data_IF_355072278653
#
_entry.id   IF_355072278653
#
_cell.length_a   1.000
_cell.length_b   1.000
_cell.length_c   1.000
_cell.angle_alpha   90.00
_cell.angle_beta   90.00
_cell.angle_gamma   90.00
#
_symmetry.space_group_name_H-M   'P 1'
#
loop_
_entity.id
_entity.type
_entity.pdbx_description
1 polymer ?
#
# COMPACT_ATOMS: atom_id res chain seq x y z
N UNK A 1 -32.80 -46.59 17.18
CA UNK A 1 -31.60 -46.17 16.45
C UNK A 1 -31.69 -45.07 15.38
N UNK A 2 -32.48 -44.24 15.26
CA UNK A 2 -32.64 -43.61 14.10
C UNK A 2 -31.84 -42.45 13.36
N UNK A 3 -30.92 -43.21 12.67
CA UNK A 3 -29.60 -42.42 11.32
C UNK A 3 -30.96 -41.22 11.11
N UNK A 4 -30.23 -39.79 11.69
CA UNK A 4 -30.90 -39.00 11.05
C UNK A 4 -29.80 -38.61 9.65
N UNK A 5 -30.27 -38.62 8.13
CA UNK A 5 -29.44 -37.95 7.21
C UNK A 5 -29.03 -36.98 7.10
N UNK A 6 -28.04 -36.58 7.25
CA UNK A 6 -27.70 -34.99 7.77
C UNK A 6 -27.02 -34.87 5.96
N UNK A 7 -27.89 -34.25 5.25
CA UNK A 7 -27.41 -34.08 3.75
C UNK A 7 -26.26 -33.24 4.15
N UNK A 8 -25.08 -33.05 3.38
CA UNK A 8 -23.50 -32.10 3.05
C UNK A 8 -23.88 -30.76 3.59
N UNK A 9 -24.01 -30.88 4.74
CA UNK A 9 -23.78 -29.78 5.88
C UNK A 9 -22.51 -29.77 6.39
N UNK A 10 -21.00 -28.97 5.95
CA UNK A 10 -20.07 -28.52 7.20
C UNK A 10 -20.84 -27.52 8.32
N UNK A 11 -20.43 -28.50 9.44
CA UNK A 11 -20.94 -27.28 10.41
C UNK A 11 -19.42 -26.49 10.82
N UNK A 12 -19.98 -25.13 10.49
CA UNK A 12 -18.84 -24.36 10.69
C UNK A 12 -18.99 -23.70 12.37
N UNK A 13 -18.13 -23.83 13.42
CA UNK A 13 -18.78 -22.87 14.70
C UNK A 13 -17.92 -21.66 14.40
N UNK A 14 -18.67 -20.56 14.91
CA UNK A 14 -18.21 -18.93 14.38
C UNK A 14 -18.35 -18.80 16.23
N UNK A 15 -17.01 -18.22 16.77
CA UNK A 15 -17.51 -17.26 17.64
C UNK A 15 -17.77 -16.01 17.84
N UNK A 16 -18.95 -15.42 18.27
CA UNK A 16 -19.40 -13.93 18.47
C UNK A 16 -18.98 -13.45 19.68
N UNK A 17 -18.31 -11.92 20.04
CA UNK A 17 -18.32 -11.55 21.35
C UNK A 17 -19.81 -11.38 21.83
N UNK A 18 -19.81 -11.22 22.97
CA UNK A 18 -21.02 -11.11 24.30
C UNK A 18 -21.57 -10.10 23.49
N UNK A 19 -21.40 -8.94 23.40
CA UNK A 19 -21.73 -8.10 23.00
C UNK A 19 -22.96 -7.57 21.61
N UNK A 20 -21.89 -8.28 20.90
CA UNK A 20 -22.97 -8.65 19.99
C UNK A 20 -24.00 -9.81 19.57
N UNK A 21 -23.46 -10.96 20.63
CA UNK A 21 -24.74 -12.03 20.69
C UNK A 21 -25.83 -11.21 21.39
N UNK A 22 -25.44 -10.39 22.20
CA UNK A 22 -26.36 -9.56 23.17
C UNK A 22 -27.44 -8.82 21.87
N UNK A 23 -26.95 -8.12 21.20
CA UNK A 23 -27.79 -7.44 20.58
C UNK A 23 -28.39 -8.48 19.17
N UNK A 24 -28.14 -9.61 18.83
CA UNK A 24 -28.44 -10.13 18.26
C UNK A 24 -29.68 -11.15 18.77
N UNK A 25 -29.89 -11.37 20.16
CA UNK A 25 -30.91 -11.52 20.77
C UNK A 25 -32.28 -10.41 20.79
N UNK A 26 -31.71 -9.37 21.18
CA UNK A 26 -32.74 -8.10 20.74
C UNK A 26 -33.38 -8.38 19.22
N UNK A 27 -32.72 -8.34 18.54
CA UNK A 27 -33.39 -8.81 17.00
C UNK A 27 -33.61 -10.12 16.41
N UNK A 28 -33.52 -11.20 17.08
CA UNK A 28 -34.19 -12.08 16.91
C UNK A 28 -35.30 -12.62 17.93
N UNK A 29 -35.93 -11.64 19.21
CA UNK A 29 -37.03 -11.96 19.64
C UNK A 29 -36.80 -12.94 20.77
N UNK A 30 -35.34 -13.03 21.43
CA UNK A 30 -35.23 -13.55 23.16
C UNK A 30 -35.19 -15.22 23.41
N UNK A 31 -35.55 -15.92 22.29
CA UNK A 31 -35.88 -17.34 22.62
C UNK A 31 -34.20 -18.15 22.10
N UNK A 32 -34.14 -18.59 23.19
CA UNK A 32 -32.59 -19.67 23.16
C UNK A 32 -32.32 -20.25 22.00
N UNK A 33 -31.18 -19.89 21.23
CA UNK A 33 -30.75 -20.08 20.11
C UNK A 33 -31.31 -21.09 18.63
N UNK A 34 -32.51 -20.43 18.51
CA UNK A 34 -32.90 -20.92 17.37
C UNK A 34 -32.74 -19.79 16.35
N UNK A 35 -33.09 -18.47 16.71
CA UNK A 35 -32.82 -17.28 15.90
C UNK A 35 -31.56 -16.69 14.95
N UNK A 36 -30.54 -16.84 16.35
CA UNK A 36 -29.10 -16.73 15.98
C UNK A 36 -28.85 -17.37 14.69
N UNK A 37 -28.61 -18.72 14.56
CA UNK A 37 -27.76 -19.42 13.83
C UNK A 37 -28.70 -19.01 12.54
N UNK A 38 -30.43 -19.30 12.09
CA UNK A 38 -31.28 -18.11 10.92
C UNK A 38 -30.93 -16.92 10.57
N UNK A 39 -30.76 -16.44 11.38
CA UNK A 39 -30.23 -14.39 11.12
C UNK A 39 -28.87 -15.03 10.38
N UNK A 40 -27.56 -15.37 11.10
CA UNK A 40 -26.59 -15.71 10.30
C UNK A 40 -26.61 -16.09 9.09
N UNK A 41 -27.19 -17.63 8.98
CA UNK A 41 -27.02 -17.56 7.28
C UNK A 41 -27.81 -17.53 6.42
N UNK A 42 -28.81 -16.37 7.14
CA UNK A 42 -29.85 -15.86 6.18
C UNK A 42 -28.63 -14.06 5.56
N UNK A 43 -28.17 -13.73 6.89
CA UNK A 43 -27.37 -12.56 6.50
C UNK A 43 -26.11 -13.26 5.74
N UNK A 44 -25.33 -14.44 5.42
CA UNK A 44 -24.36 -14.81 5.00
C UNK A 44 -24.98 -15.32 3.69
N UNK A 45 -26.28 -15.88 3.51
CA UNK A 45 -26.94 -16.05 2.12
C UNK A 45 -27.35 -14.63 1.62
N UNK A 46 -27.57 -13.38 1.90
CA UNK A 46 -27.67 -12.26 1.54
C UNK A 46 -26.84 -11.58 1.05
N UNK A 47 -25.45 -11.74 1.74
CA UNK A 47 -24.50 -10.97 1.39
C UNK A 47 -23.16 -12.11 -0.26
N UNK A 48 -23.79 -13.57 -0.32
CA UNK A 48 -23.42 -14.13 -1.37
C UNK A 48 -24.48 -13.92 -2.64
N UNK A 49 -25.73 -13.66 -2.53
CA UNK A 49 -26.53 -13.04 -3.20
C UNK A 49 -26.53 -11.76 -4.03
N UNK A 50 -25.82 -10.81 -2.86
CA UNK A 50 -25.43 -9.75 -3.51
C UNK A 50 -23.90 -9.44 -4.57
N UNK A 51 -23.57 -10.57 -3.74
CA UNK A 51 -22.19 -11.08 -5.05
C UNK A 51 -22.45 -11.63 -5.63
N UNK A 52 -23.34 -12.58 -5.81
CA UNK A 52 -23.81 -13.00 -6.97
C UNK A 52 -24.19 -12.59 -8.41
N UNK A 53 -25.19 -11.85 -7.57
CA UNK A 53 -26.05 -10.60 -8.45
C UNK A 53 -24.76 -9.21 -9.37
N UNK A 54 -23.90 -9.04 -8.34
CA UNK A 54 -22.40 -8.24 -8.75
C UNK A 54 -21.92 -8.87 -9.30
N UNK A 55 -21.14 -10.07 -9.39
CA UNK A 55 -20.34 -10.99 -10.30
C UNK A 55 -21.12 -11.04 -11.63
N UNK A 56 -22.18 -11.33 -11.57
CA UNK A 56 -23.31 -11.39 -12.89
C UNK A 56 -23.02 -10.18 -13.75
N UNK A 57 -23.43 -8.70 -12.93
CA UNK A 57 -23.70 -7.81 -13.90
C UNK A 57 -22.32 -7.23 -14.16
N UNK A 58 -21.40 -7.58 -13.35
CA UNK A 58 -20.12 -7.22 -13.59
C UNK A 58 -19.76 -8.41 -14.94
N UNK A 59 -19.99 -9.55 -14.90
CA UNK A 59 -20.17 -10.24 -16.43
C UNK A 59 -20.60 -9.83 -17.68
N UNK A 60 -21.86 -9.20 -16.99
CA UNK A 60 -22.77 -8.35 -18.24
C UNK A 60 -22.24 -7.18 -18.39
N UNK A 61 -21.80 -6.09 -18.00
CA UNK A 61 -20.85 -5.17 -18.40
C UNK A 61 -19.38 -5.40 -19.35
N UNK A 62 -18.84 -6.38 -18.58
CA UNK A 62 -17.39 -7.05 -19.34
C UNK A 62 -18.29 -7.69 -20.59
N UNK A 63 -19.27 -8.41 -20.62
CA UNK A 63 -19.81 -8.39 -22.28
C UNK A 63 -20.19 -7.42 -22.67
N UNK A 64 -20.78 -6.33 -22.43
CA UNK A 64 -20.98 -5.54 -23.28
C UNK A 64 -19.87 -4.42 -23.61
N UNK A 65 -18.56 -4.48 -23.30
CA UNK A 65 -17.99 -3.64 -23.30
C UNK A 65 -17.27 -3.90 -24.84
N UNK A 66 -16.69 -3.51 -25.92
CA UNK A 66 -16.37 -3.75 -27.19
C UNK A 66 -15.31 -4.62 -27.05
N UNK A 67 -15.41 -5.94 -27.28
CA UNK A 67 -14.13 -6.61 -27.20
C UNK A 67 -13.18 -6.29 -27.66
N UNK A 68 -12.60 -5.32 -27.37
CA UNK A 68 -11.19 -5.13 -27.46
C UNK A 68 -10.39 -6.63 -27.97
N UNK A 69 -9.57 -6.94 -29.07
CA UNK A 69 -8.72 -7.94 -29.77
C UNK A 69 -7.50 -7.54 -28.61
N UNK A 70 -7.89 -7.92 -27.44
CA UNK A 70 -6.37 -7.95 -26.79
C UNK A 70 -5.12 -9.19 -26.98
N UNK A 71 -4.61 -8.80 -27.76
CA UNK A 71 -3.42 -9.68 -27.91
C UNK A 71 -2.78 -10.41 -26.57
N UNK A 72 -2.88 -11.36 -26.56
CA UNK A 72 -2.04 -12.34 -25.21
C UNK A 72 -0.66 -12.43 -25.51
N UNK A 73 0.42 -12.09 -24.81
CA UNK A 73 1.98 -12.88 -24.97
C UNK A 73 1.78 -14.28 -24.02
N UNK A 74 2.89 -14.94 -24.39
CA UNK A 74 2.61 -16.39 -23.18
C UNK A 74 4.12 -15.84 -22.39
N UNK A 75 4.34 -16.00 -21.08
CA UNK A 75 5.50 -15.33 -20.49
C UNK A 75 5.64 -17.03 -19.38
N UNK A 76 6.78 -17.26 -19.53
CA UNK A 76 7.18 -18.17 -18.28
C UNK A 76 7.32 -17.49 -16.76
N UNK A 77 7.49 -18.60 -16.11
CA UNK A 77 8.04 -18.55 -14.94
C UNK A 77 8.62 -19.81 -14.01
N UNK A 78 9.29 -19.96 -12.57
CA UNK A 78 9.33 -20.94 -12.17
C UNK A 78 8.09 -22.19 -11.91
N UNK A 79 6.87 -21.82 -11.97
CA UNK A 79 5.77 -22.37 -11.72
C UNK A 79 4.65 -22.28 -13.25
N UNK A 80 5.58 -22.61 -14.63
CA UNK A 80 5.20 -22.62 -15.55
C UNK A 80 4.91 -21.59 -16.78
N UNK A 81 3.86 -21.59 -18.05
CA UNK A 81 3.25 -20.97 -18.63
C UNK A 81 2.44 -19.64 -17.93
N UNK A 82 2.04 -18.36 -18.50
CA UNK A 82 1.08 -17.68 -18.36
C UNK A 82 0.48 -16.81 -19.47
N UNK A 83 -0.42 -16.41 -19.74
CA UNK A 83 -1.20 -15.69 -20.45
C UNK A 83 -1.06 -14.75 -19.75
N UNK A 84 -0.56 -13.00 -20.78
CA UNK A 84 -0.47 -11.82 -20.27
C UNK A 84 -1.08 -11.16 -21.10
N UNK A 85 -1.61 -9.87 -20.79
CA UNK A 85 -1.85 -8.70 -21.71
C UNK A 85 -1.44 -8.55 -22.60
N UNK A 86 -0.95 -8.44 -23.72
CA UNK A 86 0.28 -7.83 -24.81
C UNK A 86 0.71 -6.35 -24.79
N UNK A 87 -0.58 -5.80 -24.29
CA UNK A 87 -0.38 -4.13 -23.71
C UNK A 87 0.16 -3.33 -22.48
N UNK A 88 0.05 -4.74 -21.89
CA UNK A 88 0.91 -4.39 -20.51
C UNK A 88 2.25 -4.95 -20.24
N UNK A 89 2.56 -3.90 -19.15
CA UNK A 89 4.42 -4.22 -18.69
C UNK A 89 4.19 -5.24 -17.71
N UNK A 90 3.17 -5.56 -16.62
CA UNK A 90 2.95 -6.07 -15.87
C UNK A 90 3.81 -7.31 -16.27
N UNK A 91 4.10 -9.08 -15.84
CA UNK A 91 4.52 -10.14 -16.50
C UNK A 91 3.51 -11.55 -15.69
N UNK A 92 4.01 -12.19 -15.75
CA UNK A 92 3.37 -13.45 -15.13
C UNK A 92 2.90 -13.94 -13.54
N UNK A 93 4.24 -13.09 -12.90
CA UNK A 93 4.04 -13.17 -11.69
C UNK A 93 2.86 -12.31 -10.99
N UNK A 94 2.23 -10.69 -11.49
CA UNK A 94 1.66 -10.05 -11.77
C UNK A 94 0.02 -11.19 -11.72
N UNK A 95 0.06 -11.38 -13.21
CA UNK A 95 -0.72 -12.27 -13.70
C UNK A 95 -1.47 -13.45 -12.52
N UNK A 96 -0.61 -14.06 -12.10
CA UNK A 96 -0.90 -14.97 -11.53
C UNK A 96 -1.49 -14.82 -10.22
N UNK A 97 -0.73 -13.68 -9.53
CA UNK A 97 -1.56 -12.68 -8.26
C UNK A 97 -3.16 -12.84 -8.92
N UNK A 98 -2.94 -12.15 -9.75
CA UNK A 98 -4.87 -11.00 -10.48
C UNK A 98 -5.57 -12.58 -10.10
N UNK A 99 -4.70 -13.59 -10.13
CA UNK A 99 -6.15 -14.75 -10.44
C UNK A 99 -5.96 -15.77 -8.71
N UNK A 100 -4.88 -15.29 -8.15
CA UNK A 100 -4.76 -16.04 -6.79
C UNK A 100 -5.30 -15.21 -5.42
N UNK A 101 -5.58 -14.12 -5.90
CA UNK A 101 -5.98 -12.47 -4.55
C UNK A 101 -7.03 -12.05 -5.28
N UNK A 102 -7.81 -12.08 -5.85
CA UNK A 102 -9.21 -11.39 -6.33
C UNK A 102 -9.65 -11.02 -5.21
N UNK A 103 -9.38 -10.40 -4.90
CA UNK A 103 -10.24 -10.21 -3.37
C UNK A 103 -10.48 -8.48 -2.69
N UNK A 104 -11.58 -8.19 -2.55
CA UNK A 104 -11.94 -6.65 -2.45
C UNK A 104 -11.66 -5.76 -3.95
N UNK A 105 -12.20 -4.59 -4.19
CA UNK A 105 -11.70 -3.35 -5.01
C UNK A 105 -10.61 -2.91 -4.89
N UNK A 106 -9.73 -2.60 -3.68
CA UNK A 106 -9.45 -1.86 -3.70
C UNK A 106 -7.87 -2.29 -4.42
N UNK A 107 -7.16 -1.39 -5.03
CA UNK A 107 -5.68 -1.51 -5.60
C UNK A 107 -4.36 -0.67 -4.68
N UNK A 108 -3.30 -1.09 -4.94
CA UNK A 108 -1.95 -0.61 -4.24
C UNK A 108 -2.51 0.96 -4.39
N UNK A 109 -2.36 1.33 -3.04
CA UNK A 109 -2.30 3.09 -3.43
C UNK A 109 -1.02 3.54 -4.39
N UNK A 110 -1.04 4.93 -5.04
CA UNK A 110 -0.56 5.92 -5.95
C UNK A 110 1.06 6.28 -5.08
N UNK A 111 0.94 6.44 -4.15
CA UNK A 111 2.03 7.20 -3.38
C UNK A 111 2.69 5.42 -3.19
N UNK A 112 2.44 4.45 -2.72
CA UNK A 112 3.36 3.18 -2.89
C UNK A 112 3.96 2.90 -3.82
N UNK A 113 3.41 3.05 -5.26
CA UNK A 113 3.96 2.93 -6.15
C UNK A 113 4.97 3.87 -6.49
N UNK A 114 4.99 5.16 -6.77
CA UNK A 114 5.57 6.13 -6.55
C UNK A 114 6.99 5.75 -5.62
N UNK A 115 6.71 5.86 -4.56
CA UNK A 115 7.87 4.69 -3.68
C UNK A 115 8.69 3.90 -3.95
N UNK A 116 8.08 2.61 -4.74
CA UNK A 116 8.57 1.53 -5.71
C UNK A 116 9.44 2.18 -6.33
N UNK A 117 8.89 3.20 -7.60
CA UNK A 117 9.69 3.93 -8.59
C UNK A 117 10.99 4.46 -7.91
N UNK A 118 10.78 5.21 -7.11
CA UNK A 118 12.16 6.17 -6.43
C UNK A 118 12.85 4.79 -6.20
N UNK A 119 12.49 3.80 -5.29
CA UNK A 119 13.50 2.65 -4.70
C UNK A 119 14.13 1.85 -5.81
N UNK A 120 13.25 1.61 -6.45
CA UNK A 120 14.25 0.90 -8.03
C UNK A 120 15.33 1.31 -8.71
N UNK A 121 14.77 2.65 -9.11
CA UNK A 121 15.72 3.74 -9.46
C UNK A 121 16.71 4.08 -8.51
N UNK A 122 16.83 4.24 -7.58
CA UNK A 122 18.05 4.36 -7.03
C UNK A 122 18.74 3.27 -6.59
N UNK A 123 18.21 1.87 -6.49
CA UNK A 123 18.86 0.68 -6.31
C UNK A 123 19.30 0.33 -7.71
N UNK A 124 19.06 0.75 -8.84
CA UNK A 124 19.77 0.75 -10.07
C UNK A 124 20.99 1.60 -10.10
N UNK A 125 21.02 2.92 -9.81
CA UNK A 125 22.06 3.58 -9.50
C UNK A 125 23.05 3.33 -8.82
N UNK A 126 22.53 2.78 -7.60
CA UNK A 126 23.75 2.39 -6.68
C UNK A 126 24.19 1.49 -7.49
N UNK A 127 23.96 -0.07 -7.43
CA UNK A 127 24.56 -1.26 -8.33
C UNK A 127 25.43 -0.64 -9.68
N UNK A 128 25.14 0.37 -10.46
CA UNK A 128 25.48 0.59 -11.41
C UNK A 128 26.92 1.40 -10.64
N UNK A 129 26.72 2.48 -9.82
CA UNK A 129 28.06 2.98 -9.07
C UNK A 129 29.06 2.22 -8.42
N UNK A 130 28.57 0.90 -7.77
CA UNK A 130 29.01 -0.37 -7.32
C UNK A 130 30.07 -1.45 -8.28
N UNK A 131 29.70 -1.13 -9.53
CA UNK A 131 29.79 -2.30 -10.69
C UNK A 131 29.22 -3.50 -10.29
N UNK A 132 28.13 -3.71 -10.04
CA UNK A 132 27.67 -4.82 -9.80
C UNK A 132 26.57 -4.66 -10.73
N UNK A 133 25.84 -3.83 -11.17
CA UNK A 133 25.21 -3.81 -12.27
C UNK A 133 25.68 -2.98 -13.93
N UNK A 134 25.90 -3.58 -15.25
CA UNK A 134 25.70 -2.86 -15.94
C UNK A 134 25.08 -1.82 -16.42
N UNK A 135 26.19 -0.58 -17.13
CA UNK A 135 25.94 0.70 -17.28
C UNK A 135 24.32 0.84 -17.77
N UNK A 136 24.41 0.43 -19.38
CA UNK A 136 23.83 0.22 -19.85
C UNK A 136 22.03 -0.27 -19.32
N UNK A 137 22.07 -1.29 -18.68
CA UNK A 137 21.36 -2.10 -18.14
C UNK A 137 20.15 -0.97 -17.18
N UNK A 138 21.00 -0.32 -16.10
CA UNK A 138 21.07 0.33 -15.17
C UNK A 138 20.53 1.86 -15.81
N UNK A 139 20.85 2.20 -16.56
CA UNK A 139 20.12 3.41 -17.63
C UNK A 139 18.71 3.30 -17.69
N UNK A 140 18.29 1.84 -18.54
CA UNK A 140 17.21 1.84 -18.72
C UNK A 140 16.07 1.13 -17.83
N UNK A 141 16.98 1.05 -16.56
CA UNK A 141 15.87 0.90 -15.26
C UNK A 141 15.34 1.89 -14.45
N UNK A 142 16.56 3.03 -14.62
CA UNK A 142 16.80 4.14 -14.06
C UNK A 142 15.27 4.65 -14.71
N UNK A 143 15.32 4.89 -15.77
CA UNK A 143 14.59 5.31 -16.73
C UNK A 143 12.93 5.59 -16.42
N UNK A 144 12.89 4.07 -16.92
CA UNK A 144 11.89 3.44 -16.46
C UNK A 144 11.06 3.63 -15.36
N UNK A 145 11.81 3.67 -13.86
CA UNK A 145 11.65 3.57 -12.92
C UNK A 145 11.29 4.99 -12.53
N UNK A 146 11.55 5.83 -13.29
CA UNK A 146 11.40 7.60 -13.68
C UNK A 146 9.67 7.69 -13.98
N UNK A 147 9.74 6.86 -14.91
CA UNK A 147 8.47 7.07 -15.27
C UNK A 147 7.08 6.61 -14.53
N UNK A 148 7.28 5.43 -13.72
CA UNK A 148 6.75 4.79 -12.87
C UNK A 148 6.78 5.73 -11.36
N UNK A 149 8.14 6.56 -11.28
CA UNK A 149 7.31 7.60 -10.27
C UNK A 149 6.50 8.34 -10.64
N UNK A 150 6.55 9.41 -11.66
CA UNK A 150 5.43 10.60 -12.47
C UNK A 150 4.17 9.74 -12.13
N UNK A 151 3.95 8.44 -13.00
CA UNK A 151 2.58 7.95 -13.21
C UNK A 151 2.40 7.61 -13.97
N UNK A 152 3.35 7.56 -15.17
CA UNK A 152 3.04 7.62 -16.61
C UNK A 152 2.74 5.85 -16.69
N UNK A 153 2.90 5.17 -16.10
CA UNK A 153 3.17 3.65 -16.22
C UNK A 153 1.83 3.27 -15.08
N UNK A 154 0.99 4.38 -14.36
CA UNK A 154 0.21 3.36 -13.32
C UNK A 154 -0.88 2.87 -13.58
N UNK A 155 -1.29 2.38 -15.08
CA UNK A 155 -2.23 1.03 -15.37
C UNK A 155 -1.67 -0.32 -15.29
N UNK A 156 -0.55 -0.08 -15.63
CA UNK A 156 0.35 -1.47 -15.27
C UNK A 156 0.12 -1.90 -13.65
N UNK A 157 -0.19 -1.24 -12.39
CA UNK A 157 -0.29 -1.86 -11.42
C UNK A 157 -1.67 -1.89 -10.54
N UNK A 158 -2.01 -3.09 -11.05
CA UNK A 158 -3.43 -3.57 -10.74
C UNK A 158 -4.09 -4.57 -9.77
N UNK A 159 -2.82 -4.93 -9.16
CA UNK A 159 -2.73 -5.21 -7.80
C UNK A 159 -3.79 -4.99 -6.74
N UNK A 160 -4.47 -5.69 -6.27
CA UNK A 160 -5.37 -5.74 -5.07
C UNK A 160 -4.56 -5.66 -3.82
N UNK A 161 -4.90 -4.80 -2.53
CA UNK A 161 -4.03 -4.63 -1.82
C UNK A 161 -4.19 -5.80 -0.48
N UNK A 162 -5.24 -6.85 -0.55
CA UNK A 162 -5.24 -8.13 -0.13
C UNK A 162 -4.83 -9.01 -0.62
N UNK A 163 -3.38 -9.23 -0.82
CA UNK A 163 -2.33 -9.65 -1.31
C UNK A 163 -1.48 -10.74 0.21
N UNK A 164 -0.61 -11.29 -0.08
CA UNK A 164 0.25 -11.96 0.98
C UNK A 164 0.60 -10.64 1.71
N UNK A 165 1.34 -10.96 3.18
CA UNK A 165 1.31 -9.63 4.08
C UNK A 165 3.04 -9.17 3.87
N UNK A 166 3.65 -10.31 2.94
CA UNK A 166 4.69 -9.55 2.99
C UNK A 166 4.74 -8.61 1.98
N UNK A 167 4.32 -8.41 1.01
CA UNK A 167 4.09 -7.54 -0.40
C UNK A 167 5.06 -7.84 -1.68
N UNK A 168 5.39 -9.13 -1.69
CA UNK A 168 5.83 -9.94 -2.72
C UNK A 168 5.21 -9.44 -4.06
N UNK A 169 4.14 -9.67 -4.16
CA UNK A 169 3.16 -9.72 -5.52
C UNK A 169 3.72 -8.13 -5.91
N UNK A 170 3.56 -6.95 -4.96
CA UNK A 170 3.55 -5.71 -5.83
C UNK A 170 5.13 -5.59 -6.07
N UNK A 171 5.98 -5.94 -5.00
CA UNK A 171 7.78 -5.55 -5.64
C UNK A 171 8.04 -6.78 -7.09
N UNK A 172 7.52 -7.66 -6.96
CA UNK A 172 7.18 -8.07 -8.31
C UNK A 172 6.48 -7.53 -9.31
N UNK A 173 5.56 -7.01 -9.65
CA UNK A 173 4.80 -5.94 -10.29
C UNK A 173 5.50 -4.98 -10.71
N UNK A 174 6.12 -4.24 -9.87
CA UNK A 174 7.05 -3.32 -10.14
C UNK A 174 8.05 -3.77 -10.76
N UNK A 175 9.00 -4.92 -10.49
CA UNK A 175 10.47 -5.35 -10.76
C UNK A 175 9.78 -5.57 -12.64
N UNK A 176 8.65 -6.48 -12.89
CA UNK A 176 8.26 -7.15 -14.26
C UNK A 176 7.99 -5.45 -15.04
N UNK A 177 7.05 -4.45 -14.41
CA UNK A 177 6.84 -3.33 -15.48
C UNK A 177 8.29 -2.97 -15.36
N UNK A 178 9.00 -2.56 -14.87
CA UNK A 178 10.28 -1.47 -15.21
C UNK A 178 10.76 -2.36 -15.93
N UNK A 179 11.44 -4.07 -15.88
CA UNK A 179 11.87 -5.08 -16.79
C UNK A 179 11.16 -4.88 -18.02
N UNK A 180 9.91 -4.91 -18.21
CA UNK A 180 9.47 -4.45 -19.20
C UNK A 180 9.63 -3.59 -20.49
N UNK A 181 9.50 -2.61 -19.63
CA UNK A 181 9.78 -1.33 -20.42
C UNK A 181 11.09 -0.65 -20.52
N UNK A 182 11.71 -1.38 -19.63
CA UNK A 182 13.20 -1.36 -20.11
C UNK A 182 13.85 -1.67 -21.43
N UNK A 183 13.33 -3.19 -21.46
CA UNK A 183 13.47 -3.80 -22.58
C UNK A 183 12.60 -3.28 -23.94
N UNK A 184 11.50 -2.36 -23.40
CA UNK A 184 11.20 -2.06 -25.01
C UNK A 184 12.13 -0.77 -24.83
N UNK A 185 12.62 -0.21 -24.46
CA UNK A 185 13.33 1.12 -24.45
C UNK A 185 15.12 0.90 -25.32
N UNK A 186 15.00 -0.63 -24.88
CA UNK A 186 16.31 -1.24 -25.50
C UNK A 186 15.90 -2.13 -26.55
N UNK A 187 14.28 -1.94 -27.23
CA UNK A 187 14.14 -2.43 -28.93
C UNK A 187 14.28 -4.03 -28.47
N UNK A 188 13.72 -4.39 -27.59
CA UNK A 188 13.71 -5.82 -27.18
C UNK A 188 12.12 -6.66 -27.55
N UNK A 189 12.24 -7.41 -27.15
CA UNK A 189 10.67 -8.07 -27.09
C UNK A 189 10.03 -8.16 -25.64
N UNK A 190 9.04 -7.75 -25.28
CA UNK A 190 8.28 -8.12 -24.19
C UNK A 190 8.17 -9.14 -23.06
N UNK A 191 8.05 -9.28 -22.00
CA UNK A 191 8.65 -10.75 -21.77
C UNK A 191 9.53 -11.56 -21.89
N UNK A 192 10.48 -11.35 -22.75
CA UNK A 192 11.48 -12.16 -22.60
C UNK A 192 12.43 -11.91 -21.84
N UNK A 193 12.71 -10.90 -20.85
CA UNK A 193 13.54 -10.87 -19.89
C UNK A 193 15.22 -10.33 -20.05
N UNK A 194 15.23 -10.02 -21.31
CA UNK A 194 16.70 -9.69 -22.11
C UNK A 194 15.92 -8.57 -23.01
N UNK A 195 17.17 -7.05 -22.90
CA UNK A 195 17.95 -7.51 -22.16
C UNK A 195 18.29 -7.41 -20.70
N UNK A 196 17.00 -6.62 -19.99
CA UNK A 196 16.80 -6.56 -18.89
C UNK A 196 15.55 -7.91 -17.82
N UNK A 197 16.55 -8.10 -17.02
CA UNK A 197 15.32 -9.45 -16.29
C UNK A 197 14.84 -9.12 -14.80
N UNK A 198 13.93 -9.26 -14.59
CA UNK A 198 13.05 -8.60 -13.29
C UNK A 198 13.81 -8.84 -11.89
N UNK A 199 14.24 -9.65 -12.18
CA UNK A 199 15.08 -10.71 -10.77
C UNK A 199 16.34 -10.27 -10.75
N UNK A 200 16.99 -10.44 -11.37
CA UNK A 200 18.65 -10.78 -11.99
C UNK A 200 19.20 -9.35 -11.87
N UNK A 201 18.33 -8.36 -12.21
CA UNK A 201 18.87 -6.54 -12.60
C UNK A 201 17.80 -6.16 -11.93
N UNK A 202 16.61 -5.74 -12.08
CA UNK A 202 15.82 -4.27 -11.16
C UNK A 202 15.29 -5.12 -9.73
N UNK A 203 15.66 -6.29 -9.45
CA UNK A 203 15.87 -6.57 -8.18
C UNK A 203 17.05 -7.18 -7.48
N UNK A 204 18.14 -6.59 -7.87
CA UNK A 204 19.40 -7.03 -7.73
C UNK A 204 20.13 -6.50 -6.24
N UNK A 205 20.51 -7.43 -5.59
CA UNK A 205 20.78 -7.25 -4.47
C UNK A 205 19.44 -6.67 -3.58
N UNK A 206 18.15 -7.30 -3.81
CA UNK A 206 17.42 -7.09 -2.52
C UNK A 206 16.82 -8.15 -2.84
N UNK A 207 15.42 -8.19 -1.66
CA UNK A 207 14.29 -8.61 -1.15
C UNK A 207 13.18 -8.02 -1.09
N UNK A 208 11.60 -8.69 -1.68
CA UNK A 208 9.98 -8.42 -0.97
C UNK A 208 11.00 -8.12 0.01
N UNK A 209 11.24 -8.46 1.55
CA UNK A 209 11.33 -8.62 2.79
C UNK A 209 11.73 -7.09 3.05
N UNK A 210 12.79 -6.31 2.09
CA UNK A 210 13.19 -5.19 2.61
C UNK A 210 12.75 -4.01 1.33
N UNK A 211 12.24 -4.55 0.27
CA UNK A 211 11.98 -3.57 -0.27
C UNK A 211 10.57 -2.71 0.00
N UNK A 212 9.62 -3.80 0.16
CA UNK A 212 8.35 -3.30 0.71
C UNK A 212 8.24 -2.63 1.51
N UNK A 213 8.63 -2.71 2.96
CA UNK A 213 8.71 -1.56 4.02
C UNK A 213 9.63 -0.38 3.82
N UNK A 214 10.70 -0.62 3.03
CA UNK A 214 11.59 0.63 2.62
C UNK A 214 10.11 1.82 1.29
N UNK A 215 9.63 1.03 0.66
CA UNK A 215 8.50 1.40 -0.33
C UNK A 215 7.19 1.96 0.94
N UNK A 216 6.91 1.32 1.98
CA UNK A 216 5.71 2.06 2.87
C UNK A 216 6.43 3.17 3.46
N UNK A 217 7.52 3.15 3.95
CA UNK A 217 8.28 4.50 4.71
C UNK A 217 8.53 5.40 4.47
N UNK A 218 9.00 4.99 2.85
CA UNK A 218 9.06 6.77 1.65
C UNK A 218 8.02 6.96 1.36
N UNK A 219 6.69 6.59 1.17
CA UNK A 219 5.52 6.61 0.43
C UNK A 219 5.19 7.39 1.80
N UNK A 220 4.76 7.20 3.14
CA UNK A 220 4.41 7.36 4.18
C UNK A 220 5.05 8.82 4.64
N UNK A 221 6.70 9.02 4.42
CA UNK A 221 7.28 10.20 4.90
C UNK A 221 7.54 11.12 3.95
N UNK A 222 7.02 11.24 2.49
CA UNK A 222 6.43 12.21 1.29
C UNK A 222 5.28 12.25 1.37
N UNK A 223 4.26 11.69 1.86
CA UNK A 223 2.75 11.77 2.18
C UNK A 223 2.43 13.33 3.87
N UNK A 224 3.57 12.52 4.25
CA UNK A 224 3.65 13.61 5.63
C UNK A 224 4.07 14.80 5.53
N UNK A 225 5.03 14.66 4.76
CA UNK A 225 5.81 16.25 4.64
C UNK A 225 5.14 17.29 3.39
N UNK A 226 4.72 16.80 2.36
CA UNK A 226 4.63 17.57 1.40
C UNK A 226 2.79 17.33 1.07
N UNK A 227 2.09 16.67 2.25
CA UNK A 227 0.76 16.86 2.34
C UNK A 227 0.11 17.59 3.51
N UNK A 228 0.36 16.50 4.29
CA UNK A 228 -0.14 16.74 5.79
C UNK A 228 0.16 17.46 6.40
N UNK A 229 1.38 18.14 6.56
CA UNK A 229 1.89 19.34 7.30
C UNK A 229 1.78 20.32 6.58
N UNK A 230 1.89 20.57 5.18
CA UNK A 230 1.41 21.61 4.97
C UNK A 230 -0.09 21.97 4.98
N UNK A 231 -1.02 20.75 5.20
CA UNK A 231 -2.23 21.18 5.37
C UNK A 231 -2.94 21.77 6.75
N UNK A 232 -1.56 20.81 7.85
CA UNK A 232 -2.23 21.32 9.26
C UNK A 232 -1.66 22.72 9.68
N UNK A 233 -0.31 22.96 8.83
CA UNK A 233 0.09 24.45 9.03
C UNK A 233 -1.11 25.51 8.35
N UNK A 234 -1.25 25.49 6.98
CA UNK A 234 -2.63 26.17 6.50
C UNK A 234 -3.99 26.19 7.34
N UNK A 235 -4.31 24.88 7.67
CA UNK A 235 -5.25 25.51 8.62
C UNK A 235 -5.03 26.01 9.87
N UNK A 236 -3.94 25.69 10.38
CA UNK A 236 -3.84 26.17 12.27
C UNK A 236 -3.15 28.13 12.16
N UNK A 237 -2.91 28.30 10.28
CA UNK A 237 -2.85 29.74 10.03
C UNK A 237 -3.92 30.18 9.89
N UNK A 238 -5.33 30.14 8.97
CA UNK A 238 -6.39 30.75 8.93
C UNK A 238 -7.24 30.39 10.18
N UNK A 239 -7.34 29.28 11.50
CA UNK A 239 -7.72 29.35 12.64
C UNK A 239 -6.89 31.01 13.34
N UNK A 240 -5.64 31.03 13.42
CA UNK A 240 -4.81 31.74 14.31
C UNK A 240 -5.36 33.54 13.80
N UNK A 241 -5.51 33.57 12.01
CA UNK A 241 -6.27 34.51 11.72
C UNK A 241 -7.91 35.24 12.15
N UNK A 242 -8.64 34.10 12.51
CA UNK A 242 -9.81 34.14 12.93
C UNK A 242 -9.56 34.20 14.91
N UNK A 243 -8.97 33.36 15.72
CA UNK A 243 -8.39 33.85 16.88
C UNK A 243 -8.60 35.69 16.98
N UNK A 244 -7.49 35.82 16.17
CA UNK A 244 -7.46 37.76 16.15
C UNK A 244 -8.97 38.49 15.85
N UNK A 245 -9.42 37.83 14.60
CA UNK A 245 -10.64 38.61 14.12
C UNK A 245 -11.99 38.68 15.39
N UNK A 246 -11.80 37.50 16.13
CA UNK A 246 -12.90 37.39 17.31
C UNK A 246 -12.42 37.75 18.33
N UNK A 247 -11.42 37.93 18.58
CA UNK A 247 -11.10 38.57 20.68
C UNK A 247 -11.62 39.29 20.65
N UNK A 248 -12.85 40.05 20.53
CA UNK A 248 -13.70 40.96 21.19
C UNK A 248 -14.91 40.38 21.43
N UNK A 249 -15.27 39.42 20.64
CA UNK A 249 -16.71 38.60 20.57
C UNK A 249 -16.78 37.99 21.61
N UNK A 250 -17.59 38.43 22.93
CA UNK A 250 -18.33 37.78 23.72
C UNK A 250 -19.26 36.37 23.68
N UNK A 251 -18.76 35.56 24.61
CA UNK A 251 -20.02 34.93 24.69
C UNK A 251 -19.80 33.42 25.82
N UNK A 252 -20.92 33.26 25.73
CA UNK A 252 -21.19 32.04 26.64
C UNK A 252 -20.43 30.68 26.78
N UNK A 253 -19.51 30.57 27.90
CA UNK A 253 -18.87 29.06 27.68
C UNK A 253 -19.74 28.24 28.44
N UNK A 254 -19.64 26.82 27.82
CA UNK A 254 -20.51 25.66 28.40
C UNK A 254 -19.82 24.37 28.92
N UNK A 255 -20.38 24.19 30.55
CA UNK A 255 -19.81 22.81 31.01
C UNK A 255 -20.93 21.71 30.92
N UNK A 256 -20.96 20.50 30.87
CA UNK A 256 -22.18 19.78 31.51
C UNK A 256 -23.35 19.77 30.64
N UNK A 257 -23.15 20.69 29.45
CA UNK A 257 -24.40 21.13 28.62
C UNK A 257 -25.30 22.40 29.00
N UNK A 258 -24.60 22.67 29.63
CA UNK A 258 -24.97 23.72 30.64
C UNK A 258 -24.33 25.19 30.47
N UNK A 259 -25.14 26.39 30.28
CA UNK A 259 -23.83 27.74 30.68
C UNK A 259 -23.25 28.30 31.79
N UNK A 260 -22.29 28.00 31.35
CA UNK A 260 -20.94 28.52 32.10
C UNK A 260 -20.42 30.16 32.38
N UNK A 261 -19.35 30.44 32.41
CA UNK A 261 -18.59 31.94 32.68
C UNK A 261 -18.46 32.08 31.40
N UNK A 262 -18.68 33.47 31.20
CA UNK A 262 -18.19 34.24 29.66
C UNK A 262 -17.14 33.81 29.33
N UNK A 263 -16.51 33.76 27.80
CA UNK A 263 -14.96 33.82 27.59
C UNK A 263 -15.74 34.74 26.17
N UNK A 264 -14.71 34.90 25.38
CA UNK A 264 -14.22 34.99 23.75
C UNK A 264 -14.10 34.33 23.12
N UNK A 265 -14.95 34.21 21.96
CA UNK A 265 -14.34 33.20 20.69
C UNK A 265 -13.43 33.52 20.35
N UNK A 266 -12.41 34.43 20.27
CA UNK A 266 -11.03 34.37 19.90
C UNK A 266 -10.31 33.38 21.51
N UNK A 267 -10.80 33.21 22.66
CA UNK A 267 -10.31 32.73 23.50
C UNK A 267 -10.37 31.34 23.12
N UNK A 268 -11.46 30.84 22.42
CA UNK A 268 -12.46 28.89 22.24
C UNK A 268 -10.96 28.94 20.79
N UNK A 269 -11.14 29.55 19.79
CA UNK A 269 -10.39 29.77 19.03
C UNK A 269 -9.04 29.49 19.30
N UNK A 270 -8.14 29.87 19.89
CA UNK A 270 -6.84 29.98 20.98
C UNK A 270 -6.48 28.56 21.50
N UNK A 271 -7.86 28.30 21.81
CA UNK A 271 -7.37 26.15 22.11
C UNK A 271 -7.44 25.49 20.36
N UNK A 272 -8.26 25.79 19.76
CA UNK A 272 -7.88 25.03 18.15
C UNK A 272 -6.75 25.58 18.06
N UNK A 273 -6.09 26.20 17.65
CA UNK A 273 -4.88 26.84 17.29
C UNK A 273 -3.69 26.08 18.18
N UNK A 274 -3.82 26.21 19.45
CA UNK A 274 -3.03 25.26 20.02
C UNK A 274 -2.48 24.02 19.66
N UNK A 275 -3.81 23.26 20.25
CA UNK A 275 -4.07 21.53 19.50
C UNK A 275 -3.16 21.69 18.64
N UNK A 276 -3.39 22.36 17.18
CA UNK A 276 -2.90 22.27 15.75
C UNK A 276 -1.19 22.17 15.56
N UNK A 277 -0.53 23.70 16.59
CA UNK A 277 0.35 23.46 16.83
C UNK A 277 1.14 22.28 17.75
N UNK A 278 0.60 21.61 18.76
CA UNK A 278 0.88 20.72 19.44
C UNK A 278 0.91 19.47 18.25
N UNK A 279 0.36 18.89 17.52
CA UNK A 279 0.11 18.08 16.45
C UNK A 279 1.08 18.25 15.58
N UNK A 280 0.87 19.44 15.02
CA UNK A 280 2.37 19.66 14.13
C UNK A 280 3.79 18.72 15.22
N UNK A 281 3.79 19.13 15.97
CA UNK A 281 4.93 18.45 17.25
C UNK A 281 5.33 16.93 16.97
N UNK A 282 3.98 16.66 17.05
CA UNK A 282 4.06 15.13 17.35
C UNK A 282 4.08 14.43 15.80
N UNK A 283 3.45 14.96 14.83
CA UNK A 283 3.73 14.79 13.41
C UNK A 283 5.15 14.63 13.05
N UNK A 284 5.76 15.64 13.39
CA UNK A 284 7.02 16.05 13.01
C UNK A 284 8.28 15.02 14.03
N UNK A 285 7.52 14.43 15.05
CA UNK A 285 8.53 13.59 16.37
C UNK A 285 8.33 11.97 15.45
N UNK A 286 7.23 11.56 15.38
CA UNK A 286 6.97 10.24 14.73
C UNK A 286 7.34 10.38 13.77
N UNK A 287 7.64 11.15 12.65
CA UNK A 287 7.91 11.47 11.26
C UNK A 287 9.54 10.51 11.32
N UNK A 288 10.27 10.90 12.19
CA UNK A 288 11.82 10.74 12.53
C UNK A 288 12.19 8.96 12.51
N UNK A 289 10.97 8.47 12.70
CA UNK A 289 11.58 6.74 12.88
C UNK A 289 11.48 6.20 11.09
N UNK A 290 10.49 7.11 10.46
CA UNK A 290 10.47 6.91 9.23
C UNK A 290 11.55 6.96 7.89
N UNK A 291 12.77 7.66 8.49
CA UNK A 291 13.90 7.71 7.84
C UNK A 291 14.40 6.48 8.08
N UNK A 292 14.29 5.60 8.59
CA UNK A 292 14.99 4.72 8.76
C UNK A 292 14.82 3.73 7.58
N UNK A 293 15.74 3.30 6.78
CA UNK A 293 15.61 2.34 5.69
C UNK A 293 15.98 0.72 6.18
N UNK A 294 15.09 -0.27 5.74
CA UNK A 294 15.23 -1.63 5.74
C UNK A 294 16.06 -2.63 4.50
N UNK A 295 16.40 -1.29 3.48
CA UNK A 295 16.91 -1.27 2.28
C UNK A 295 18.42 -1.85 2.54
N UNK A 296 18.62 -2.93 1.71
CA UNK A 296 20.08 -3.89 2.13
C UNK A 296 20.37 -4.67 3.29
N UNK A 297 18.93 -5.12 4.19
CA UNK A 297 18.88 -6.40 4.65
C UNK A 297 18.54 -7.45 3.50
N UNK A 298 18.07 -7.36 2.92
CA UNK A 298 17.78 -8.46 1.82
C UNK A 298 16.36 -9.65 2.51
N UNK A 299 16.79 -10.99 2.26
CA UNK A 299 15.78 -11.65 3.07
C UNK A 299 15.41 -11.50 4.69
N UNK A 300 16.72 -11.47 5.40
CA UNK A 300 16.07 -11.74 6.92
C UNK A 300 17.04 -10.88 7.65
N UNK A 301 17.73 -9.43 6.58
CA UNK A 301 18.44 -8.58 7.56
C UNK A 301 19.87 -8.42 7.59
N UNK A 302 20.78 -9.67 7.51
CA UNK A 302 21.70 -9.83 6.94
C UNK A 302 22.82 -9.40 5.63
N UNK A 303 22.03 -9.25 4.65
CA UNK A 303 22.51 -8.46 3.65
C UNK A 303 22.91 -9.33 2.65
N UNK A 304 22.72 -10.40 2.17
CA UNK A 304 22.83 -11.61 1.61
C UNK A 304 22.68 -11.17 0.58
N UNK A 305 23.72 -11.28 -0.39
CA UNK A 305 23.52 -11.16 -1.95
C UNK A 305 23.73 -9.48 -2.49
N UNK A 306 23.97 -8.81 -1.44
CA UNK A 306 24.37 -7.40 -1.39
C UNK A 306 26.00 -7.00 -1.88
N UNK A 307 26.19 -6.03 -2.25
CA UNK A 307 27.08 -5.43 -1.56
C UNK A 307 27.38 -4.92 -0.51
N UNK A 308 28.61 -4.64 0.31
CA UNK A 308 28.83 -3.91 1.55
C UNK A 308 28.32 -2.98 1.77
N UNK A 309 28.17 -1.91 0.84
CA UNK A 309 28.26 -0.34 0.36
C UNK A 309 26.71 -0.27 0.21
N UNK A 310 25.86 -1.15 -0.23
CA UNK A 310 24.44 -0.84 -1.07
C UNK A 310 23.59 -0.25 0.08
N UNK A 311 23.46 -1.00 1.55
CA UNK A 311 22.15 -0.13 2.06
C UNK A 311 22.76 1.19 2.40
N UNK A 312 24.01 2.20 2.64
CA UNK A 312 24.14 3.16 2.80
C UNK A 312 24.22 3.48 1.76
N UNK A 313 24.62 3.64 0.72
CA UNK A 313 24.57 4.26 -1.04
C UNK A 313 23.38 4.66 -1.45
N UNK A 314 22.20 3.28 -1.02
CA UNK A 314 20.97 3.64 -1.89
C UNK A 314 20.74 4.25 -1.37
N UNK A 315 20.51 4.35 0.54
CA UNK A 315 19.48 5.65 1.37
C UNK A 315 20.18 6.61 1.06
N UNK A 316 21.33 6.93 0.91
CA UNK A 316 21.88 8.29 0.38
C UNK A 316 20.90 8.83 -0.82
N UNK A 317 20.95 7.72 -1.90
CA UNK A 317 20.17 7.88 -3.27
C UNK A 317 19.00 8.19 -3.21
N UNK A 318 18.46 7.82 -2.45
CA UNK A 318 16.73 7.93 -2.32
C UNK A 318 16.65 9.22 -1.56
N UNK A 319 17.67 9.82 -0.40
CA UNK A 319 17.57 10.86 0.25
C UNK A 319 17.88 12.03 -0.53
N UNK A 320 18.66 12.27 -1.35
CA UNK A 320 19.22 13.10 -2.72
C UNK A 320 17.25 13.25 -3.60
N UNK A 321 16.81 11.81 -4.06
CA UNK A 321 15.45 12.12 -4.81
C UNK A 321 14.64 12.89 -4.24
N UNK A 322 14.70 12.87 -3.04
CA UNK A 322 13.13 13.07 -2.05
C UNK A 322 13.13 14.31 -1.44
N UNK A 323 14.58 14.71 -1.19
CA UNK A 323 15.09 15.36 -0.46
C UNK A 323 14.51 15.81 0.95
N UNK A 324 14.45 14.57 1.40
CA UNK A 324 14.20 13.71 2.90
C UNK A 324 15.32 13.22 3.42
N UNK A 325 15.81 13.17 4.63
CA UNK A 325 16.59 12.67 5.60
C UNK A 325 16.58 11.14 5.46
N UNK A 326 16.26 10.49 4.63
CA UNK A 326 16.29 9.13 4.21
C UNK A 326 18.45 8.54 4.67
N UNK A 327 18.14 7.46 5.74
CA UNK A 327 18.97 6.89 6.18
C UNK A 327 18.66 5.44 6.38
N UNK A 328 20.16 4.17 5.96
CA UNK A 328 19.80 3.01 6.53
C UNK A 328 20.05 2.58 7.77
N UNK A 329 19.15 2.20 8.05
CA UNK A 329 19.02 1.63 9.18
C UNK A 329 19.64 0.91 10.42
N UNK A 330 20.02 1.06 11.52
CA UNK A 330 21.31 0.60 12.13
C UNK A 330 20.85 -0.75 12.39
N UNK A 331 19.72 -1.47 12.88
CA UNK A 331 19.50 -2.71 12.73
C UNK A 331 18.47 -2.81 11.87
N UNK A 332 18.81 -3.79 11.02
CA UNK A 332 18.41 -4.34 9.90
C UNK A 332 16.81 -5.40 9.98
N UNK A 333 17.43 -5.92 10.71
CA UNK A 333 16.74 -7.29 11.50
C UNK A 333 15.58 -6.69 12.18
N UNK A 334 15.55 -5.49 12.76
CA UNK A 334 14.22 -4.58 13.51
C UNK A 334 13.48 -4.37 12.53
N UNK A 335 13.87 -3.81 11.56
CA UNK A 335 13.41 -2.97 10.71
C UNK A 335 12.79 -3.99 9.72
N UNK A 336 13.14 -4.96 9.16
CA UNK A 336 12.41 -5.61 8.62
C UNK A 336 10.86 -6.47 9.20
N UNK A 337 11.00 -6.34 10.57
CA UNK A 337 10.35 -7.37 11.67
C UNK A 337 9.29 -6.26 12.22
N UNK A 338 9.54 -5.26 12.24
CA UNK A 338 8.57 -4.51 13.00
C UNK A 338 8.40 -2.90 12.05
N UNK A 339 6.55 -2.44 11.97
CA UNK A 339 6.31 -1.45 11.54
C UNK A 339 5.82 -0.53 12.24
N UNK A 340 6.34 -0.12 13.86
CA UNK A 340 5.61 0.81 14.29
C UNK A 340 5.96 1.75 13.73
N UNK A 341 7.02 2.53 13.20
CA UNK A 341 6.92 3.57 12.86
C UNK A 341 5.95 4.31 11.67
N UNK A 342 5.09 2.98 11.55
CA UNK A 342 3.82 3.42 10.77
C UNK A 342 2.45 3.59 11.64
N UNK A 343 2.81 2.64 12.61
CA UNK A 343 1.22 2.68 13.31
C UNK A 343 1.32 3.95 14.34
#
# INVERSE_FOLDING_TARGET
>A
MAKHNVGDRRIVSVSIPEDVAQELDRWTGGGKNKGRSAWIVQAIRNRLDIKGTYHQLSREAKARSPQSNVEFRIETDTMGEMKVPGDKYYGCQTARSLVNFDIGDDVMPRPLIRAFGILKLAAARTNRDLGVLDREVADWIVDAGEEVMHGDLDEHFPLRIWQTGSGTQTNMNTNEVIANRAIEMAGGVLGSKSPVHPNDHVNKGQSSNDTFPTAMHIAAAEEIEHNLLKSVRSLKTKLSSKQKEFNDIVKIGRTHLMDATPLTLGQEFSGYVHMLEADLRRIEYAQKDLFELALGGTAVGTGLNSHPDFAQLVAKEIAKRTELPFISAENKFAQLAAHDAIV
#
